data_IF_229772572318
#
_entry.id   IF_229772572318
#
_cell.length_a   1.000
_cell.length_b   1.000
_cell.length_c   1.000
_cell.angle_alpha   90.00
_cell.angle_beta   90.00
_cell.angle_gamma   90.00
#
_symmetry.space_group_name_H-M   'P 1'
#
loop_
_entity.id
_entity.type
_entity.pdbx_description
1 polymer ?
#
# COMPACT_ATOMS: atom_id res chain seq x y z
N UNK A 1 2.82 21.53 5.25
CA UNK A 1 2.43 19.62 4.71
C UNK A 1 3.60 19.53 4.49
N UNK A 2 5.04 19.55 3.48
CA UNK A 2 5.65 18.98 2.33
C UNK A 2 6.91 17.78 2.64
N UNK A 3 7.01 17.81 4.28
CA UNK A 3 7.85 17.06 4.65
C UNK A 3 7.16 15.75 4.91
N UNK A 4 6.37 15.29 5.16
CA UNK A 4 5.82 13.80 4.92
C UNK A 4 5.94 12.93 3.58
N UNK A 5 6.07 14.05 2.37
CA UNK A 5 5.45 13.19 0.97
C UNK A 5 7.63 12.61 0.87
N UNK A 6 8.51 13.21 1.48
CA UNK A 6 9.66 12.78 1.09
C UNK A 6 10.49 11.44 1.36
N UNK A 7 9.81 11.26 2.54
CA UNK A 7 10.56 9.90 3.78
C UNK A 7 9.47 8.73 2.92
N UNK A 8 8.30 8.76 2.99
CA UNK A 8 7.20 7.51 2.25
C UNK A 8 7.33 7.29 1.01
N UNK A 9 8.46 7.41 0.26
CA UNK A 9 7.94 7.10 -1.32
C UNK A 9 9.50 7.10 -2.26
N UNK A 10 10.40 6.03 -1.51
CA UNK A 10 11.54 6.01 -2.65
C UNK A 10 10.96 5.82 -3.61
N UNK A 11 9.56 5.81 -4.60
CA UNK A 11 9.18 5.75 -5.71
C UNK A 11 8.02 7.01 -5.20
N UNK A 12 8.44 8.44 -6.20
CA UNK A 12 7.65 9.39 -5.33
C UNK A 12 6.04 9.30 -5.79
N UNK A 13 5.28 9.99 -4.69
CA UNK A 13 4.05 9.91 -4.59
C UNK A 13 3.25 10.72 -5.54
N UNK A 14 3.87 11.56 -6.31
CA UNK A 14 3.77 12.44 -7.51
C UNK A 14 3.32 11.90 -8.43
N UNK A 15 3.96 10.67 -9.01
CA UNK A 15 4.38 9.57 -9.87
C UNK A 15 2.92 8.70 -9.97
N UNK A 16 2.48 8.27 -8.90
CA UNK A 16 0.83 7.43 -8.66
C UNK A 16 -0.09 8.49 -8.72
N UNK A 17 0.08 9.38 -8.31
CA UNK A 17 -0.71 10.23 -8.28
C UNK A 17 -1.19 10.84 -9.43
N UNK A 18 0.06 11.43 -9.91
CA UNK A 18 0.05 11.86 -11.68
C UNK A 18 -0.79 11.11 -12.64
N UNK A 19 -0.05 9.87 -12.27
CA UNK A 19 -0.61 8.53 -13.09
C UNK A 19 -2.48 8.64 -13.01
N UNK A 20 -2.73 8.27 -11.92
CA UNK A 20 -4.16 7.77 -11.54
C UNK A 20 -4.82 9.41 -11.91
N UNK A 21 -4.40 10.04 -11.51
CA UNK A 21 -4.68 11.96 -11.68
C UNK A 21 -4.80 12.03 -13.05
N UNK A 22 -3.89 11.82 -14.07
CA UNK A 22 -4.11 12.20 -15.60
C UNK A 22 -4.67 11.26 -16.02
N UNK A 23 -4.58 9.66 -15.86
CA UNK A 23 -5.76 9.06 -16.65
C UNK A 23 -7.32 8.98 -16.22
N UNK A 24 -7.44 9.80 -15.29
CA UNK A 24 -8.96 10.01 -14.84
C UNK A 24 -9.05 11.72 -15.63
N UNK A 25 -8.11 12.44 -15.37
CA UNK A 25 -9.01 13.43 -16.30
C UNK A 25 -9.38 13.26 -18.20
N UNK A 26 -8.13 12.96 -18.43
CA UNK A 26 -8.48 12.15 -19.98
C UNK A 26 -9.42 11.65 -20.19
N UNK A 27 -9.84 10.10 -19.36
CA UNK A 27 -11.14 9.87 -19.28
C UNK A 27 -12.28 10.37 -19.28
N UNK A 28 -12.50 11.34 -18.14
CA UNK A 28 -13.23 12.42 -18.41
C UNK A 28 -13.55 13.12 -19.79
N UNK A 29 -12.79 13.74 -20.56
CA UNK A 29 -12.98 14.60 -21.10
C UNK A 29 -13.35 14.13 -22.26
N UNK A 30 -12.98 12.67 -22.39
CA UNK A 30 -13.32 11.89 -24.05
C UNK A 30 -15.01 11.25 -23.79
N UNK A 31 -15.21 11.08 -22.15
CA UNK A 31 -16.25 10.70 -21.84
C UNK A 31 -17.78 11.71 -22.57
N UNK A 32 -17.17 13.12 -21.87
CA UNK A 32 -18.35 14.27 -22.16
C UNK A 32 -18.32 14.45 -23.66
N UNK A 33 -17.15 14.62 -24.17
CA UNK A 33 -17.36 14.63 -25.60
C UNK A 33 -17.63 13.36 -26.04
N UNK A 34 -17.94 12.34 -26.06
CA UNK A 34 -18.55 11.05 -27.00
C UNK A 34 -19.80 11.23 -26.47
N UNK A 35 -20.08 11.81 -24.86
CA UNK A 35 -21.98 11.67 -24.55
C UNK A 35 -22.54 12.63 -24.78
N UNK A 36 -21.70 14.12 -25.19
CA UNK A 36 -22.12 15.00 -25.71
C UNK A 36 -22.55 14.85 -27.58
N UNK A 37 -21.65 13.90 -28.26
CA UNK A 37 -21.62 13.75 -29.27
C UNK A 37 -23.09 12.61 -29.94
N UNK A 38 -23.13 11.83 -29.01
CA UNK A 38 -24.19 11.16 -28.70
C UNK A 38 -25.40 11.47 -28.76
N UNK A 39 -25.72 12.66 -27.61
CA UNK A 39 -26.97 13.26 -27.57
C UNK A 39 -27.11 14.24 -28.48
N UNK A 40 -26.27 14.87 -29.27
CA UNK A 40 -26.39 15.63 -30.20
C UNK A 40 -26.38 15.05 -31.74
N UNK A 41 -26.35 13.58 -32.07
CA UNK A 41 -26.87 12.84 -33.08
C UNK A 41 -28.19 12.10 -32.52
N UNK A 42 -28.45 11.21 -31.68
CA UNK A 42 -29.19 10.16 -31.47
C UNK A 42 -30.44 11.08 -30.72
N UNK A 43 -30.59 12.61 -30.34
CA UNK A 43 -31.53 13.48 -29.71
C UNK A 43 -32.34 12.31 -28.53
N UNK A 44 -31.81 11.53 -27.90
CA UNK A 44 -32.77 10.87 -27.34
C UNK A 44 -33.45 11.67 -26.01
N UNK A 45 -34.80 10.44 -25.66
CA UNK A 45 -35.76 11.84 -24.82
C UNK A 45 -35.08 11.59 -23.45
N UNK A 46 -35.28 12.58 -22.80
CA UNK A 46 -34.84 13.28 -21.48
C UNK A 46 -34.86 12.20 -20.04
N UNK A 47 -35.89 11.34 -20.26
CA UNK A 47 -36.43 9.92 -19.59
C UNK A 47 -34.73 8.92 -20.04
N UNK A 48 -34.85 8.48 -20.84
CA UNK A 48 -33.93 7.13 -21.23
C UNK A 48 -32.58 7.76 -20.64
N UNK A 49 -31.87 9.06 -20.79
CA UNK A 49 -30.75 9.62 -20.51
C UNK A 49 -30.30 9.28 -18.88
N UNK A 50 -31.57 10.12 -18.10
CA UNK A 50 -32.02 10.13 -16.92
C UNK A 50 -31.88 8.22 -16.11
N UNK A 51 -32.94 8.00 -16.80
CA UNK A 51 -32.53 6.14 -16.61
C UNK A 51 -31.37 5.41 -16.90
N UNK A 52 -30.55 5.70 -17.86
CA UNK A 52 -29.23 5.48 -18.19
C UNK A 52 -27.79 5.95 -16.97
N UNK A 53 -28.04 7.16 -16.69
CA UNK A 53 -27.33 7.48 -15.52
C UNK A 53 -27.58 6.72 -14.04
N UNK A 54 -29.19 6.38 -13.73
CA UNK A 54 -29.52 5.76 -12.53
C UNK A 54 -28.51 4.94 -13.04
N UNK A 55 -28.58 3.79 -13.97
CA UNK A 55 -27.88 2.23 -14.16
C UNK A 55 -26.32 2.38 -13.82
N UNK A 56 -26.24 3.18 -14.78
CA UNK A 56 -24.65 3.56 -14.63
C UNK A 56 -24.01 3.53 -12.88
N UNK A 57 -24.31 4.23 -12.16
CA UNK A 57 -24.49 4.12 -10.79
C UNK A 57 -24.62 3.11 -10.23
N UNK A 58 -26.06 2.41 -10.38
CA UNK A 58 -26.14 1.12 -9.84
C UNK A 58 -24.84 0.13 -9.86
N UNK A 59 -24.39 0.34 -11.21
CA UNK A 59 -23.24 -0.86 -11.87
C UNK A 59 -22.03 -0.43 -10.91
N UNK A 60 -21.88 1.15 -10.23
CA UNK A 60 -20.61 1.22 -9.90
C UNK A 60 -20.77 1.13 -8.69
N UNK A 61 -21.83 1.14 -7.81
CA UNK A 61 -21.91 0.79 -6.60
C UNK A 61 -21.96 -1.10 -6.28
N UNK A 62 -22.29 -1.50 -7.52
CA UNK A 62 -22.25 -2.58 -7.59
C UNK A 62 -20.90 -3.08 -7.70
N UNK A 63 -19.82 -2.76 -8.02
CA UNK A 63 -18.54 -2.55 -8.30
C UNK A 63 -17.78 -2.32 -7.08
N UNK A 64 -18.30 -1.86 -6.74
CA UNK A 64 -17.85 -1.12 -5.15
C UNK A 64 -17.59 -2.06 -4.12
N UNK A 65 -18.94 -2.72 -4.02
CA UNK A 65 -19.37 -3.60 -3.50
C UNK A 65 -19.35 -5.08 -3.58
N UNK A 66 -18.73 -5.20 -4.55
CA UNK A 66 -18.06 -6.80 -5.45
C UNK A 66 -16.61 -6.26 -4.76
N UNK A 67 -16.25 -5.23 -4.76
CA UNK A 67 -14.30 -4.65 -4.80
C UNK A 67 -14.09 -4.78 -3.17
N UNK A 68 -15.28 -4.72 -2.28
CA UNK A 68 -15.16 -5.18 -0.38
C UNK A 68 -14.65 -6.53 -0.52
N UNK A 69 -15.53 -7.19 -1.18
CA UNK A 69 -15.50 -8.83 -1.47
C UNK A 69 -14.41 -9.69 -2.23
N UNK A 70 -13.60 -8.74 -3.02
CA UNK A 70 -12.07 -8.99 -3.61
C UNK A 70 -11.18 -8.31 -2.95
N UNK A 71 -11.32 -8.33 -1.63
CA UNK A 71 -10.07 -7.99 -0.69
C UNK A 71 -8.65 -8.64 -1.27
N UNK A 72 -8.02 -7.66 -1.26
CA UNK A 72 -6.36 -8.22 -2.03
C UNK A 72 -5.84 -8.77 -0.72
N UNK A 73 -5.39 -10.33 -1.09
CA UNK A 73 -4.17 -10.97 -0.58
C UNK A 73 -3.58 -10.07 0.44
N UNK A 74 -3.80 -9.46 1.84
CA UNK A 74 -3.10 -9.02 2.97
C UNK A 74 -1.82 -8.97 2.65
N UNK A 75 -1.15 -7.65 2.46
CA UNK A 75 0.46 -7.60 2.46
C UNK A 75 0.91 -9.05 3.42
N UNK A 76 1.41 -9.69 2.98
CA UNK A 76 2.36 -10.33 4.42
C UNK A 76 3.22 -9.80 5.06
N UNK A 77 2.70 -9.24 6.51
CA UNK A 77 3.41 -8.66 7.42
C UNK A 77 4.28 -9.87 8.37
N UNK A 78 5.10 -10.78 8.28
CA UNK A 78 5.69 -11.51 9.06
C UNK A 78 5.74 -10.74 9.94
N UNK A 79 5.48 -11.89 11.26
CA UNK A 79 5.74 -11.62 12.91
C UNK A 79 4.34 -10.36 13.18
N UNK A 80 3.26 -10.25 12.00
CA UNK A 80 2.17 -9.69 12.24
C UNK A 80 0.89 -10.60 13.06
N UNK A 81 0.29 -10.85 13.95
CA UNK A 81 -0.65 -11.57 14.87
C UNK A 81 -1.80 -11.19 14.74
N UNK A 82 -2.88 -11.39 14.03
CA UNK A 82 -4.29 -10.74 13.93
C UNK A 82 -5.11 -11.22 15.31
N UNK A 83 -5.00 -10.34 16.64
CA UNK A 83 -5.80 -10.57 17.67
C UNK A 83 -7.27 -10.68 17.52
N UNK A 84 -7.89 -11.55 18.26
CA UNK A 84 -9.43 -12.06 18.07
C UNK A 84 -10.28 -10.68 17.88
N UNK A 85 -9.89 -9.36 18.35
CA UNK A 85 -10.15 -8.33 18.32
C UNK A 85 -10.16 -7.32 16.90
N UNK A 86 -9.41 -8.36 15.86
CA UNK A 86 -9.02 -7.58 14.75
C UNK A 86 -7.91 -6.87 14.57
N UNK A 87 -7.37 -6.32 15.64
CA UNK A 87 -6.13 -5.74 15.98
C UNK A 87 -4.84 -6.33 16.04
N UNK A 88 -4.68 -5.53 14.59
CA UNK A 88 -3.09 -5.95 13.91
C UNK A 88 -1.87 -5.79 15.18
N UNK A 89 -1.19 -7.12 15.33
CA UNK A 89 -0.19 -6.68 16.89
C UNK A 89 0.78 -6.79 15.81
N UNK A 90 1.87 -6.29 15.63
CA UNK A 90 3.09 -6.16 14.89
C UNK A 90 4.76 -6.80 15.88
N UNK A 91 4.54 -6.73 17.47
CA UNK A 91 5.44 -7.68 17.68
C UNK A 91 5.76 -9.20 17.91
N UNK A 92 6.69 -9.39 17.70
CA UNK A 92 7.21 -10.98 17.43
C UNK A 92 8.48 -10.84 18.42
N UNK A 93 8.73 -12.62 18.19
CA UNK A 93 10.43 -12.35 19.17
C UNK A 93 11.13 -11.90 18.54
N UNK A 94 11.34 -11.64 17.41
CA UNK A 94 12.57 -10.50 16.86
C UNK A 94 12.74 -9.35 16.31
N UNK A 95 11.74 -8.94 17.45
CA UNK A 95 11.49 -7.62 17.72
C UNK A 95 11.00 -6.83 18.95
N UNK A 96 10.46 -7.68 19.80
CA UNK A 96 10.21 -7.95 21.27
C UNK A 96 10.61 -6.56 21.99
N UNK A 97 12.29 -7.25 22.77
CA UNK A 97 13.07 -6.04 23.00
C UNK A 97 13.72 -4.87 22.27
N UNK A 98 12.93 -4.25 21.01
CA UNK A 98 13.96 -3.43 20.20
C UNK A 98 13.02 -2.29 20.98
N UNK A 99 12.11 -1.90 21.25
CA UNK A 99 11.60 -0.81 21.86
C UNK A 99 10.62 -0.11 20.69
N UNK A 100 10.52 -0.36 19.67
CA UNK A 100 9.79 -0.24 18.48
C UNK A 100 8.29 0.46 18.58
N UNK A 101 8.53 2.19 17.99
CA UNK A 101 7.06 3.24 17.81
C UNK A 101 6.38 2.66 16.54
N UNK A 102 5.34 2.57 16.86
CA UNK A 102 4.41 2.33 15.73
C UNK A 102 3.87 3.77 15.28
N UNK A 103 4.68 4.85 16.15
CA UNK A 103 4.10 6.40 15.45
C UNK A 103 5.24 6.63 14.26
N UNK A 104 5.57 6.32 13.46
CA UNK A 104 6.32 6.06 12.48
C UNK A 104 6.51 4.93 11.37
N UNK A 105 5.85 4.95 10.46
CA UNK A 105 5.70 4.33 9.25
C UNK A 105 6.31 3.65 8.23
N UNK A 106 7.33 3.70 7.84
CA UNK A 106 8.83 3.37 7.22
C UNK A 106 8.51 2.10 6.45
N UNK A 107 7.62 1.65 5.30
CA UNK A 107 8.03 0.06 5.19
C UNK A 107 9.10 -0.46 4.88
N UNK A 108 9.47 -1.67 4.79
CA UNK A 108 10.83 -1.88 3.80
C UNK A 108 10.46 -3.59 3.86
N UNK A 109 11.03 -3.59 2.80
CA UNK A 109 10.74 -5.22 2.59
C UNK A 109 11.35 -6.27 2.58
N UNK A 110 10.94 -7.33 3.03
CA UNK A 110 12.04 -8.80 3.82
C UNK A 110 12.68 -9.39 2.95
N UNK A 111 13.76 -9.92 3.24
CA UNK A 111 14.57 -10.37 2.11
C UNK A 111 14.49 -11.08 0.91
N UNK A 112 13.08 -12.26 1.18
CA UNK A 112 12.35 -12.26 0.53
C UNK A 112 11.16 -12.12 -0.75
N UNK A 113 11.26 -10.75 -0.45
CA UNK A 113 11.02 -9.49 -1.58
C UNK A 113 9.08 -9.69 -1.76
N UNK A 114 8.74 -10.38 -1.04
CA UNK A 114 7.50 -10.56 -1.11
C UNK A 114 7.25 -10.06 0.26
N UNK A 115 7.54 -10.30 1.73
CA UNK A 115 7.11 -9.53 2.64
C UNK A 115 7.12 -8.30 2.84
N UNK A 116 6.69 -7.60 3.70
CA UNK A 116 6.71 -6.14 3.90
C UNK A 116 6.28 -6.01 5.78
N UNK A 117 7.40 -5.27 6.19
CA UNK A 117 7.51 -4.95 7.70
C UNK A 117 7.00 -3.65 7.35
N UNK A 118 6.14 -2.84 9.11
CA UNK A 118 6.14 -1.52 8.84
C UNK A 118 6.93 -0.65 9.01
N UNK A 119 8.26 -1.00 10.05
CA UNK A 119 9.19 0.24 9.73
C UNK A 119 10.79 -0.95 9.98
N UNK A 120 11.72 -0.13 9.47
CA UNK A 120 12.80 -1.19 10.23
C UNK A 120 13.07 -2.07 11.59
N UNK A 121 12.45 -1.00 12.26
CA UNK A 121 12.49 -1.49 13.52
C UNK A 121 11.48 -3.29 14.02
N UNK A 122 10.72 -3.26 13.09
CA UNK A 122 9.88 -4.18 13.20
C UNK A 122 10.47 -5.36 12.14
N UNK A 123 11.33 -4.97 11.37
CA UNK A 123 12.43 -5.88 10.58
C UNK A 123 13.17 -6.68 11.65
N UNK A 124 13.26 -6.10 12.17
CA UNK A 124 14.82 -6.29 13.93
C UNK A 124 15.37 -5.38 14.26
N UNK A 125 16.22 -5.49 15.71
CA UNK A 125 16.72 -4.35 15.86
C UNK A 125 18.20 -4.44 15.37
N UNK A 126 18.30 -3.16 15.28
CA UNK A 126 19.84 -2.83 14.96
C UNK A 126 20.61 -3.07 16.32
N UNK A 127 21.25 -3.90 15.93
CA UNK A 127 22.65 -4.26 17.26
C UNK A 127 23.29 -3.00 17.50
N UNK A 128 23.33 -2.46 18.64
CA UNK A 128 23.75 -1.35 19.02
C UNK A 128 25.03 -1.23 19.35
N UNK A 129 26.21 -1.20 18.26
CA UNK A 129 27.01 -1.37 18.36
C UNK A 129 27.91 -0.11 17.99
N UNK A 130 27.39 0.88 18.79
CA UNK A 130 28.24 2.21 18.62
C UNK A 130 27.95 3.16 17.28
N UNK A 131 27.62 4.53 17.44
CA UNK A 131 28.47 5.44 16.94
C UNK A 131 27.91 5.65 15.38
N UNK A 132 27.06 6.22 14.13
CA UNK A 132 26.90 7.28 14.32
C UNK A 132 25.84 7.81 13.42
N UNK A 133 24.97 9.19 13.96
CA UNK A 133 23.72 9.37 13.00
C UNK A 133 24.07 10.18 11.68
N UNK A 134 24.31 9.46 10.82
CA UNK A 134 24.65 9.76 9.36
C UNK A 134 24.78 8.13 8.23
N UNK A 135 23.80 8.54 7.61
CA UNK A 135 22.93 8.19 6.14
C UNK A 135 23.00 6.63 6.81
N UNK A 136 21.14 6.24 6.35
CA UNK A 136 20.79 5.31 5.31
C UNK A 136 22.05 4.54 4.63
N UNK A 137 22.36 3.00 4.82
CA UNK A 137 22.76 2.07 4.08
C UNK A 137 22.85 0.98 4.71
N UNK A 138 21.83 0.42 4.30
CA UNK A 138 21.82 -1.58 4.88
C UNK A 138 23.39 -1.67 4.73
N UNK A 139 23.86 -1.90 5.79
CA UNK A 139 25.85 -2.60 5.28
C UNK A 139 25.02 -4.23 5.34
N UNK A 140 26.25 -4.71 4.22
CA UNK A 140 25.74 -5.77 4.04
C UNK A 140 25.57 -7.20 5.14
N UNK A 141 26.33 -6.41 6.10
CA UNK A 141 26.41 -7.18 7.43
C UNK A 141 24.77 -7.38 8.13
N UNK A 142 24.06 -6.69 7.97
CA UNK A 142 22.83 -6.79 8.43
C UNK A 142 21.80 -8.32 7.85
N UNK A 143 22.26 -8.11 6.35
CA UNK A 143 21.52 -9.21 5.39
C UNK A 143 22.43 -10.66 6.16
N UNK A 144 23.08 -10.62 6.15
CA UNK A 144 24.11 -11.85 7.21
C UNK A 144 23.74 -13.07 8.05
N UNK A 145 23.38 -11.65 8.56
CA UNK A 145 23.11 -12.46 9.95
C UNK A 145 21.36 -12.69 10.12
N UNK A 146 20.77 -11.78 9.31
CA UNK A 146 19.27 -12.61 9.39
C UNK A 146 18.93 -13.77 8.32
N UNK A 147 20.23 -13.90 7.04
CA UNK A 147 19.84 -15.65 6.53
C UNK A 147 20.33 -16.08 7.35
N UNK A 148 21.45 -16.46 8.59
CA UNK A 148 21.95 -16.85 9.41
C UNK A 148 20.68 -17.14 10.53
N UNK A 149 19.80 -16.51 10.76
CA UNK A 149 18.65 -16.83 11.56
C UNK A 149 17.57 -17.52 11.23
N UNK A 150 17.40 -17.32 9.97
CA UNK A 150 16.27 -18.21 9.25
C UNK A 150 16.77 -19.42 8.78
N UNK A 151 17.91 -19.91 8.60
CA UNK A 151 18.84 -21.02 8.32
C UNK A 151 18.27 -22.16 9.88
N UNK A 152 18.86 -21.19 10.50
CA UNK A 152 18.83 -22.35 12.13
C UNK A 152 17.44 -22.51 12.33
N UNK A 153 16.33 -22.08 12.38
CA UNK A 153 14.82 -21.91 12.41
C UNK A 153 14.23 -22.48 11.58
N UNK A 154 14.84 -23.47 10.60
CA UNK A 154 14.06 -24.07 9.30
C UNK A 154 14.54 -25.81 9.33
N UNK A 155 15.78 -26.16 10.62
CA UNK A 155 15.93 -27.59 11.20
C UNK A 155 15.56 -28.29 11.98
N UNK A 156 14.57 -27.32 12.71
CA UNK A 156 13.34 -27.77 13.95
C UNK A 156 12.27 -28.27 14.29
#
# INVERSE_FOLDING_TARGET
MPKFMESQYQQSASEASLFSGTTGIISMLVGVLIGGFMIKKFKPRPRYLTAYMVLVEIFSVLGLFVSIFLGCDRIMMPGTTVNEDQTLNLYNECNADCGCTRRVFEPVCGADGVSTFFSPCFAGCPNMTGVTSTLIQPTISALSNATNFYEENQAS
#
